data_IF_326497979776
#
_entry.id   IF_326497979776
#
_cell.length_a   1.000
_cell.length_b   1.000
_cell.length_c   1.000
_cell.angle_alpha   90.00
_cell.angle_beta   90.00
_cell.angle_gamma   90.00
#
_symmetry.space_group_name_H-M   'P 1'
#
loop_
_entity.id
_entity.type
_entity.pdbx_description
1 polymer ?
#
# COMPACT_ATOMS: atom_id res chain seq x y z
N UNK A 1 10.86 6.08 -10.75
CA UNK A 1 10.28 5.22 -10.75
C UNK A 1 8.64 5.57 -11.52
N UNK A 2 8.14 5.63 -12.36
CA UNK A 2 7.10 5.66 -12.75
C UNK A 2 6.14 4.77 -12.78
N UNK A 3 4.53 5.08 -12.28
CA UNK A 3 3.29 4.41 -11.76
C UNK A 3 2.12 4.06 -13.02
N UNK A 4 1.06 3.88 -13.01
CA UNK A 4 0.11 3.78 -13.61
C UNK A 4 -1.19 3.80 -12.90
N UNK A 5 -2.43 4.39 -13.55
CA UNK A 5 -3.45 4.45 -12.63
C UNK A 5 -4.73 3.93 -13.52
N UNK A 6 -4.91 2.78 -13.17
CA UNK A 6 -6.46 2.62 -13.44
C UNK A 6 -6.34 1.37 -12.07
N UNK A 7 -7.89 1.50 -11.85
CA UNK A 7 -8.39 0.89 -10.53
C UNK A 7 -7.57 0.34 -9.76
N UNK A 8 -6.49 -0.23 -9.54
CA UNK A 8 -5.22 -0.78 -8.74
C UNK A 8 -4.06 -0.02 -8.57
N UNK A 9 -3.29 0.92 -8.53
CA UNK A 9 -2.11 1.13 -8.90
C UNK A 9 -1.10 -0.06 -8.77
N UNK A 10 -0.56 -0.25 -9.68
CA UNK A 10 0.38 -1.23 -9.75
C UNK A 10 2.22 -0.99 -10.01
N UNK A 11 3.25 -1.30 -9.46
CA UNK A 11 4.47 -0.83 -9.91
C UNK A 11 4.93 -1.13 -11.23
N UNK A 12 5.30 -0.44 -12.21
CA UNK A 12 6.04 -0.61 -13.13
C UNK A 12 7.16 -1.72 -13.04
N UNK A 13 7.07 -3.06 -13.72
CA UNK A 13 7.92 -3.93 -14.42
C UNK A 13 9.39 -2.98 -14.87
N UNK A 14 10.36 -4.08 -14.94
CA UNK A 14 11.76 -3.07 -14.98
C UNK A 14 12.09 -3.85 -16.65
N UNK A 15 10.96 -4.45 -17.60
CA UNK A 15 10.77 -4.74 -18.97
C UNK A 15 9.77 -4.28 -19.57
N UNK A 16 8.64 -3.50 -18.56
CA UNK A 16 8.08 -2.34 -19.33
C UNK A 16 8.15 -0.95 -19.40
N UNK A 17 8.33 -0.45 -20.96
CA UNK A 17 8.59 0.37 -21.13
C UNK A 17 7.04 1.86 -21.03
N UNK A 18 7.46 2.67 -19.93
CA UNK A 18 6.36 3.56 -19.60
C UNK A 18 5.85 4.40 -20.85
N UNK A 19 6.50 4.82 -21.91
CA UNK A 19 6.04 5.42 -22.92
C UNK A 19 5.04 4.38 -23.89
N UNK A 20 5.73 2.97 -23.90
CA UNK A 20 4.28 2.19 -24.73
C UNK A 20 3.10 2.20 -23.82
N UNK A 21 3.17 2.19 -22.74
CA UNK A 21 2.30 2.05 -21.65
C UNK A 21 0.86 3.46 -21.67
N UNK A 22 1.73 4.04 -21.54
CA UNK A 22 0.83 5.83 -22.22
C UNK A 22 0.48 5.79 -23.43
N UNK A 23 1.04 5.61 -24.25
CA UNK A 23 0.53 5.20 -25.74
C UNK A 23 -0.98 4.31 -25.54
N UNK A 24 -0.64 3.00 -24.69
CA UNK A 24 -1.66 1.99 -25.34
C UNK A 24 -3.19 2.15 -24.75
N UNK A 25 -2.96 2.86 -23.42
CA UNK A 25 -3.85 3.64 -22.70
C UNK A 25 -4.40 4.98 -23.06
N UNK A 26 -3.65 5.32 -23.85
CA UNK A 26 -4.33 7.10 -24.74
C UNK A 26 -5.37 7.01 -25.11
N UNK A 27 -5.64 5.33 -26.03
CA UNK A 27 -6.89 5.78 -26.58
C UNK A 27 -7.68 4.62 -25.90
N UNK A 28 -7.62 4.03 -24.81
CA UNK A 28 -8.33 3.47 -23.68
C UNK A 28 -9.19 4.54 -22.94
N UNK A 29 -10.72 4.33 -23.03
CA UNK A 29 -11.43 5.06 -22.02
C UNK A 29 -11.25 5.18 -20.86
N UNK A 30 -10.42 5.00 -19.94
CA UNK A 30 -10.14 4.79 -18.95
C UNK A 30 -8.95 5.60 -18.84
N UNK A 31 -8.81 6.41 -17.99
CA UNK A 31 -8.04 7.82 -17.66
C UNK A 31 -6.87 7.17 -16.73
N UNK A 32 -5.94 6.71 -17.54
CA UNK A 32 -4.63 6.13 -17.11
C UNK A 32 -3.33 6.92 -17.01
N UNK A 33 -2.99 7.38 -15.47
CA UNK A 33 -2.03 8.67 -15.85
C UNK A 33 -0.52 7.53 -15.14
N UNK A 34 0.69 8.74 -15.69
CA UNK A 34 1.77 7.87 -15.10
C UNK A 34 1.95 8.80 -13.65
N UNK A 35 2.34 8.00 -12.81
CA UNK A 35 2.64 9.02 -11.57
C UNK A 35 3.88 8.52 -11.12
N UNK A 36 4.73 9.26 -9.99
CA UNK A 36 5.82 8.86 -9.50
C UNK A 36 5.76 9.33 -7.72
N UNK A 37 6.25 7.94 -7.24
CA UNK A 37 5.56 7.64 -5.81
C UNK A 37 6.82 7.38 -5.18
N UNK A 38 7.11 7.27 -3.88
CA UNK A 38 8.49 6.71 -3.36
C UNK A 38 8.00 5.00 -3.29
N UNK A 39 8.93 4.25 -2.93
CA UNK A 39 8.86 2.78 -2.96
C UNK A 39 10.10 2.69 -1.91
N UNK A 40 9.50 3.13 -0.83
CA UNK A 40 10.47 3.05 0.21
C UNK A 40 9.20 2.65 1.85
N UNK A 41 8.94 1.60 2.32
CA UNK A 41 8.20 1.10 3.32
C UNK A 41 8.42 1.42 4.42
N UNK A 42 9.99 1.28 4.96
CA UNK A 42 10.75 1.55 6.47
C UNK A 42 10.37 2.98 6.58
N UNK A 43 9.26 3.10 7.15
CA UNK A 43 9.47 4.53 8.05
C UNK A 43 10.82 4.82 8.40
N UNK A 44 11.71 4.41 8.85
CA UNK A 44 13.16 4.87 9.74
C UNK A 44 14.20 4.85 8.60
N UNK A 45 14.34 4.44 7.78
CA UNK A 45 14.96 4.47 6.36
C UNK A 45 14.79 5.63 5.45
N UNK A 46 13.34 5.97 5.94
CA UNK A 46 12.66 7.39 5.18
C UNK A 46 13.19 8.51 5.52
N UNK A 47 12.96 8.26 7.19
CA UNK A 47 13.19 9.49 8.32
C UNK A 47 14.62 9.57 7.81
N UNK A 48 15.47 8.82 8.05
CA UNK A 48 17.02 9.57 7.55
C UNK A 48 17.21 9.69 6.25
N UNK A 49 16.62 9.32 4.95
CA UNK A 49 17.24 9.67 3.60
C UNK A 49 16.50 11.36 4.09
N UNK A 50 15.23 11.33 4.55
CA UNK A 50 14.76 13.08 4.18
C UNK A 50 15.49 13.98 5.15
N UNK A 51 16.81 13.06 6.29
CA UNK A 51 17.46 14.36 7.11
C UNK A 51 18.86 14.61 5.91
N UNK A 52 18.70 13.04 5.43
CA UNK A 52 20.25 13.14 4.40
C UNK A 52 19.72 14.47 2.86
N UNK A 53 18.97 14.43 2.34
CA UNK A 53 18.67 14.74 1.17
C UNK A 53 17.27 15.70 1.21
N UNK A 54 17.24 17.27 1.11
CA UNK A 54 16.18 17.93 1.35
C UNK A 54 15.11 17.79 0.14
N UNK A 55 15.97 17.76 -0.77
CA UNK A 55 14.98 17.58 -2.10
C UNK A 55 14.21 15.86 -2.17
N UNK A 56 14.50 15.20 -1.48
CA UNK A 56 14.14 13.25 -1.30
C UNK A 56 12.62 14.14 -0.10
N UNK A 57 13.02 15.15 1.01
CA UNK A 57 12.14 15.10 2.14
C UNK A 57 10.94 15.90 1.22
N UNK A 58 11.19 16.95 0.45
CA UNK A 58 10.48 17.66 -0.30
C UNK A 58 9.07 17.16 -1.35
N UNK A 59 10.10 15.75 -1.96
CA UNK A 59 9.36 14.94 -2.71
C UNK A 59 8.18 14.32 -1.63
N UNK A 60 8.76 13.70 -0.53
CA UNK A 60 8.00 12.86 0.21
C UNK A 60 6.93 13.34 1.10
N UNK A 61 7.05 14.82 1.36
CA UNK A 61 6.47 16.04 1.71
C UNK A 61 5.15 16.23 0.90
N UNK A 62 5.24 16.50 -0.35
CA UNK A 62 4.52 16.47 -1.29
C UNK A 62 3.78 15.54 -1.47
N UNK A 63 4.14 14.14 -1.66
CA UNK A 63 3.19 13.07 -1.19
C UNK A 63 2.27 12.72 -0.81
N UNK A 64 3.04 13.17 0.59
CA UNK A 64 2.02 12.75 1.47
C UNK A 64 0.70 13.52 1.61
N UNK A 65 0.95 15.12 1.54
CA UNK A 65 0.00 16.14 1.52
C UNK A 65 -1.16 15.25 -0.24
N UNK A 66 -0.43 14.96 -0.97
CA UNK A 66 -1.39 14.31 -2.24
C UNK A 66 -2.22 12.95 -1.06
N UNK A 67 -1.18 12.41 -0.79
CA UNK A 67 -2.07 11.20 0.05
C UNK A 67 -3.45 11.55 1.29
N UNK A 68 -3.05 12.87 2.04
CA UNK A 68 -3.86 13.17 2.38
C UNK A 68 -4.72 13.52 1.60
N UNK A 69 -5.16 14.50 0.66
CA UNK A 69 -5.95 15.20 -0.33
C UNK A 69 -6.98 14.34 -1.03
N UNK A 70 -6.09 12.85 -1.46
CA UNK A 70 -7.17 11.96 -1.57
C UNK A 70 -7.77 11.21 -0.97
N UNK A 71 -7.47 11.28 0.51
CA UNK A 71 -8.29 10.39 1.38
C UNK A 71 -7.47 9.14 1.70
N UNK A 72 -6.64 9.03 1.02
CA UNK A 72 -5.36 7.46 1.19
C UNK A 72 -4.88 7.51 2.56
N UNK A 73 -4.71 8.74 3.30
CA UNK A 73 -4.77 8.71 5.11
C UNK A 73 -5.57 8.49 5.73
N UNK A 74 -6.06 6.99 6.34
CA UNK A 74 -7.28 6.99 7.31
C UNK A 74 -6.84 7.78 8.45
N UNK A 75 -7.66 8.80 9.06
CA UNK A 75 -7.86 9.61 10.03
C UNK A 75 -9.06 10.42 10.19
N UNK A 76 -9.75 10.17 11.65
CA UNK A 76 -10.92 11.01 12.06
C UNK A 76 -10.34 12.29 13.05
N UNK A 77 -9.47 12.36 13.82
CA UNK A 77 -9.09 13.07 14.52
C UNK A 77 -7.63 13.84 14.34
N UNK A 78 -6.83 13.35 13.19
CA UNK A 78 -5.83 14.05 13.06
C UNK A 78 -5.92 14.98 12.12
N UNK A 79 -7.08 14.93 11.26
CA UNK A 79 -6.62 15.35 10.22
C UNK A 79 -6.75 17.30 9.87
N UNK A 80 -7.70 17.55 11.07
CA UNK A 80 -7.27 18.97 11.36
C UNK A 80 -5.83 19.90 11.79
N UNK A 81 -5.60 18.55 12.81
CA UNK A 81 -3.89 19.32 12.84
C UNK A 81 -3.01 19.00 11.81
N UNK A 82 -3.12 18.22 10.87
CA UNK A 82 -2.53 18.06 9.56
C UNK A 82 -2.41 18.96 8.37
N UNK A 83 -3.61 19.41 8.50
CA UNK A 83 -4.33 20.59 7.89
C UNK A 83 -3.73 21.67 7.92
N UNK A 84 -3.24 22.16 8.96
CA UNK A 84 -2.74 24.10 9.79
C UNK A 84 -0.79 23.54 9.68
N UNK A 85 -0.67 22.52 9.83
CA UNK A 85 1.06 22.46 9.60
C UNK A 85 1.51 21.70 8.18
N UNK A 86 0.58 21.90 6.82
CA UNK A 86 0.48 22.06 5.49
C UNK A 86 1.17 22.57 4.67
N UNK A 87 2.71 23.23 5.23
CA UNK A 87 3.39 24.54 4.91
C UNK A 87 4.90 23.63 4.65
N UNK A 88 5.95 23.73 3.87
CA UNK A 88 7.11 22.79 3.71
C UNK A 88 7.35 23.77 4.65
N UNK A 89 7.94 24.78 5.43
CA UNK A 89 8.27 25.26 6.55
C UNK A 89 8.01 24.07 7.86
N UNK A 90 7.21 23.42 7.80
CA UNK A 90 6.78 22.28 8.86
C UNK A 90 6.75 21.02 8.29
N UNK A 91 7.71 20.61 6.94
CA UNK A 91 7.70 19.37 6.16
C UNK A 91 7.74 18.37 7.41
N UNK A 92 8.89 18.53 8.29
CA UNK A 92 8.85 17.41 9.38
C UNK A 92 7.74 17.14 10.27
N UNK A 93 7.49 18.07 10.66
CA UNK A 93 6.34 18.07 11.73
C UNK A 93 4.82 17.09 10.95
N UNK A 94 4.80 17.48 9.76
CA UNK A 94 3.73 16.92 9.14
C UNK A 94 4.18 14.98 8.47
N UNK A 95 5.45 15.31 8.23
CA UNK A 95 5.24 14.30 7.53
C UNK A 95 5.56 13.13 8.89
N UNK A 96 6.18 13.15 10.72
CA UNK A 96 5.64 12.76 11.61
C UNK A 96 4.05 12.05 11.82
N UNK A 97 3.38 12.76 11.45
CA UNK A 97 2.35 13.43 12.09
C UNK A 97 1.52 12.01 11.12
N UNK A 98 1.90 12.10 9.54
CA UNK A 98 1.16 10.96 8.56
C UNK A 98 1.70 9.84 8.71
N UNK A 99 3.40 9.94 9.24
CA UNK A 99 3.84 8.31 9.55
C UNK A 99 3.32 7.62 10.42
N UNK A 100 2.33 8.26 11.52
CA UNK A 100 1.57 7.28 12.58
C UNK A 100 0.02 7.14 11.83
N UNK A 101 -0.48 7.28 10.82
CA UNK A 101 -1.81 7.34 10.03
C UNK A 101 -1.71 5.98 9.19
N UNK A 102 -2.63 5.67 9.36
CA UNK A 102 -3.32 4.11 8.57
C UNK A 102 -3.20 4.40 6.90
N UNK A 103 -2.71 3.72 6.07
CA UNK A 103 -2.75 4.20 4.66
C UNK A 103 -1.32 4.85 4.60
N UNK A 104 -0.40 5.06 5.32
CA UNK A 104 0.88 5.71 5.06
C UNK A 104 1.86 4.48 4.95
N UNK A 105 2.53 4.77 4.16
CA UNK A 105 3.45 3.53 3.35
C UNK A 105 2.77 1.58 3.59
N UNK A 106 1.33 2.04 3.29
CA UNK A 106 1.07 0.72 3.37
C UNK A 106 0.04 0.85 1.69
N UNK A 107 0.22 -0.35 1.19
CA UNK A 107 -0.26 -1.02 0.17
C UNK A 107 -1.84 -1.79 0.42
N UNK A 108 -2.83 -1.16 0.06
CA UNK A 108 -4.10 -1.95 -0.02
C UNK A 108 -4.35 -2.10 -1.61
N UNK A 109 -4.60 -3.81 -1.22
CA UNK A 109 -4.97 -4.12 -2.41
C UNK A 109 -7.14 -4.28 -2.73
N UNK A 110 -7.49 -4.36 -3.27
CA UNK A 110 -8.59 -4.19 -3.38
C UNK A 110 -9.31 -5.59 -3.17
N UNK A 111 -10.62 -5.67 -2.96
CA UNK A 111 -11.78 -6.65 -2.42
C UNK A 111 -11.39 -8.01 -2.74
N UNK A 112 -11.14 -8.89 -2.37
CA UNK A 112 -10.60 -9.97 -3.01
C UNK A 112 -11.57 -11.30 -2.44
N UNK A 113 -11.71 -12.65 -2.84
CA UNK A 113 -12.14 -13.92 -2.43
C UNK A 113 -11.35 -14.70 -1.54
N UNK A 114 -11.53 -15.31 -0.90
CA UNK A 114 -10.25 -16.04 0.58
C UNK A 114 -11.10 -17.35 0.78
N UNK A 115 -10.09 -18.57 0.45
CA UNK A 115 -10.83 -19.99 0.45
C UNK A 115 -11.34 -20.34 1.91
N UNK A 116 -10.14 -19.42 2.99
CA UNK A 116 -10.88 -19.61 4.11
C UNK A 116 -11.55 -18.98 4.87
N UNK A 117 -12.54 -18.05 4.21
CA UNK A 117 -13.41 -17.45 4.95
C UNK A 117 -14.62 -17.41 3.68
N UNK A 118 -15.80 -17.69 4.35
CA UNK A 118 -17.00 -17.70 3.10
C UNK A 118 -18.03 -16.82 3.09
N UNK A 119 -17.65 -15.71 3.89
CA UNK A 119 -18.93 -14.99 4.42
C UNK A 119 -19.01 -13.38 3.91
N UNK A 120 -17.68 -13.26 3.47
CA UNK A 120 -17.28 -11.78 3.11
C UNK A 120 -15.82 -12.10 2.14
N UNK A 121 -15.48 -11.05 0.95
CA UNK A 121 -14.41 -10.19 0.41
C UNK A 121 -13.40 -9.89 1.53
N UNK A 122 -12.02 -10.44 1.21
CA UNK A 122 -10.96 -9.49 2.07
C UNK A 122 -10.31 -8.60 1.49
N UNK A 123 -9.36 -7.62 2.04
CA UNK A 123 -8.88 -6.54 1.85
C UNK A 123 -7.39 -7.23 2.68
N UNK A 124 -6.37 -7.15 1.43
CA UNK A 124 -5.20 -7.03 2.00
C UNK A 124 -4.22 -6.23 2.11
N UNK A 125 -3.55 -5.65 3.09
CA UNK A 125 -2.65 -4.63 3.16
C UNK A 125 -1.44 -5.09 3.70
N UNK A 126 -0.48 -4.64 2.89
CA UNK A 126 0.63 -4.88 2.46
C UNK A 126 1.48 -3.53 4.02
N UNK A 127 1.40 -4.17 4.71
CA UNK A 127 2.79 -3.15 5.45
C UNK A 127 4.65 -3.41 5.24
N UNK A 128 5.25 -2.27 5.80
CA UNK A 128 6.74 -2.54 6.03
C UNK A 128 6.97 -4.06 6.79
N UNK A 129 5.95 -3.81 8.07
CA UNK A 129 6.59 -5.04 9.12
C UNK A 129 5.26 -6.15 9.21
N UNK A 130 4.50 -6.09 8.42
CA UNK A 130 3.21 -6.90 8.43
C UNK A 130 2.25 -7.17 7.19
N UNK A 131 1.31 -8.44 7.29
CA UNK A 131 0.58 -8.15 5.90
C UNK A 131 -0.75 -8.12 6.97
N UNK A 132 -1.88 -7.15 6.78
CA UNK A 132 -3.01 -7.22 7.30
C UNK A 132 -3.87 -7.83 6.94
N UNK A 133 -4.84 -8.54 7.05
CA UNK A 133 -6.54 -9.29 6.61
C UNK A 133 -7.34 -8.48 7.08
N UNK A 134 -8.00 -7.75 6.22
CA UNK A 134 -9.25 -7.35 6.87
C UNK A 134 -10.47 -7.27 6.36
N UNK A 135 -12.18 -7.85 6.74
CA UNK A 135 -13.14 -7.73 5.49
C UNK A 135 -13.25 -6.62 5.01
N UNK A 136 -14.10 -6.76 3.70
CA UNK A 136 -14.92 -5.68 3.20
C UNK A 136 -16.08 -5.60 3.43
N UNK A 137 -16.84 -4.34 4.15
CA UNK A 137 -16.05 -3.01 4.67
C UNK A 137 -15.40 -2.80 5.55
N UNK A 138 -14.00 -2.84 5.56
CA UNK A 138 -12.98 -2.81 7.10
C UNK A 138 -13.59 -2.86 8.36
N UNK A 139 -13.44 -3.48 9.00
CA UNK A 139 -13.46 -3.88 10.90
C UNK A 139 -12.90 -3.88 11.77
N UNK A 140 -12.95 -3.27 12.98
CA UNK A 140 -11.64 -3.80 13.69
C UNK A 140 -12.01 -5.19 13.88
N UNK A 141 -13.09 -6.07 14.48
CA UNK A 141 -13.55 -7.45 14.74
C UNK A 141 -13.21 -8.33 14.12
N UNK A 142 -12.83 -7.88 12.68
CA UNK A 142 -12.37 -8.92 11.67
C UNK A 142 -10.87 -8.57 11.20
N UNK A 143 -10.27 -8.26 12.35
CA UNK A 143 -8.92 -8.00 11.39
C UNK A 143 -7.56 -9.23 11.67
N UNK A 144 -7.07 -9.08 11.04
CA UNK A 144 -6.00 -10.81 11.06
C UNK A 144 -4.32 -10.11 10.76
N UNK A 145 -3.46 -9.46 11.57
CA UNK A 145 -2.33 -9.32 11.36
C UNK A 145 -1.12 -10.44 11.57
N UNK A 146 -0.51 -10.36 10.37
CA UNK A 146 0.30 -11.37 10.28
C UNK A 146 2.18 -10.71 9.98
N UNK A 147 2.90 -11.12 11.31
CA UNK A 147 4.46 -10.31 10.99
C UNK A 147 4.93 -11.56 9.62
N UNK A 148 5.63 -10.99 9.01
CA UNK A 148 6.81 -11.05 7.66
C UNK A 148 7.56 -11.92 8.31
N UNK A 149 8.59 -11.98 9.79
CA UNK A 149 8.48 -13.56 10.34
C UNK A 149 7.74 -14.47 10.71
N UNK A 150 6.28 -14.89 10.30
CA UNK A 150 5.31 -15.60 10.59
C UNK A 150 5.32 -16.32 9.21
N UNK A 151 5.66 -15.60 8.16
CA UNK A 151 5.39 -16.07 7.11
C UNK A 151 6.64 -16.82 6.52
N UNK A 152 6.08 -18.19 6.06
CA UNK A 152 7.07 -19.34 5.48
C UNK A 152 7.74 -19.20 4.18
N UNK A 153 6.56 -19.19 3.35
CA UNK A 153 6.57 -19.02 1.93
C UNK A 153 5.05 -18.48 1.60
N UNK A 154 5.53 -18.16 0.37
CA UNK A 154 4.24 -17.45 -0.58
C UNK A 154 4.39 -17.63 -2.17
N UNK A 155 3.80 -17.90 -2.64
CA UNK A 155 3.75 -17.79 -4.30
C UNK A 155 2.33 -17.33 -5.44
N UNK A 156 2.74 -17.35 -6.20
CA UNK A 156 1.75 -16.45 -7.00
C UNK A 156 0.95 -17.74 -7.73
N UNK A 157 -0.12 -17.94 -7.86
CA UNK A 157 -0.54 -19.44 -8.48
C UNK A 157 -1.66 -18.87 -9.73
N UNK A 158 -2.40 -20.62 -9.71
CA UNK A 158 -3.68 -20.46 -10.65
C UNK A 158 -3.28 -19.52 -12.07
N UNK A 159 -2.16 -19.11 -12.30
CA UNK A 159 -1.37 -18.26 -13.60
C UNK A 159 -1.77 -17.20 -13.46
N UNK A 160 -1.58 -16.59 -12.46
CA UNK A 160 -0.96 -14.84 -11.52
C UNK A 160 -2.50 -14.71 -11.06
N UNK A 161 -3.23 -15.36 -10.53
CA UNK A 161 -4.86 -15.04 -10.23
C UNK A 161 -5.37 -15.52 -9.15
N UNK A 162 -4.20 -15.84 -8.31
CA UNK A 162 -4.40 -16.48 -6.85
C UNK A 162 -2.96 -15.68 -6.04
N UNK A 163 -2.78 -15.67 -5.11
CA UNK A 163 -1.53 -15.12 -3.88
C UNK A 163 -1.49 -15.96 -2.92
N UNK A 164 -1.17 -17.00 -3.16
CA UNK A 164 -0.95 -18.38 -1.87
C UNK A 164 0.22 -17.39 -1.10
N UNK A 165 0.10 -18.07 0.56
CA UNK A 165 1.09 -18.10 1.36
C UNK A 165 0.91 -18.77 2.45
N UNK A 166 2.05 -19.41 3.37
CA UNK A 166 1.92 -20.28 4.62
C UNK A 166 2.36 -19.56 5.48
N UNK A 167 1.86 -19.40 6.75
CA UNK A 167 2.49 -19.01 7.88
C UNK A 167 1.94 -19.33 9.36
N UNK A 168 3.18 -19.62 10.05
CA UNK A 168 3.15 -19.92 11.73
C UNK A 168 3.47 -18.86 12.63
N UNK A 169 2.44 -18.97 13.52
CA UNK A 169 2.61 -17.97 14.58
C UNK A 169 3.32 -18.87 15.55
N UNK A 170 3.76 -18.60 16.89
CA UNK A 170 4.54 -19.35 17.96
C UNK A 170 3.61 -20.44 18.32
N UNK A 171 4.02 -21.68 18.73
CA UNK A 171 3.53 -23.13 19.06
C UNK A 171 2.22 -22.95 18.64
N UNK A 172 1.78 -22.78 17.02
CA UNK A 172 0.95 -23.39 16.14
C UNK A 172 1.17 -24.20 15.15
N UNK A 173 0.14 -24.72 14.70
CA UNK A 173 0.21 -25.20 12.83
C UNK A 173 0.66 -24.49 12.15
N UNK A 174 1.43 -24.52 10.64
CA UNK A 174 1.37 -23.37 10.29
C UNK A 174 -0.10 -23.35 9.46
N UNK A 175 -0.60 -22.41 8.66
CA UNK A 175 -1.82 -22.18 8.32
C UNK A 175 -1.91 -21.88 6.45
N UNK A 176 -2.56 -22.16 5.89
CA UNK A 176 -2.24 -21.85 4.30
C UNK A 176 -3.31 -20.92 4.26
N UNK A 177 -3.28 -19.64 3.63
CA UNK A 177 -4.10 -18.69 2.93
C UNK A 177 -3.62 -18.82 1.39
N UNK A 178 -5.34 -18.74 1.19
CA UNK A 178 -4.95 -18.42 -0.49
C UNK A 178 -6.29 -17.29 -1.03
N UNK A 179 -5.89 -16.20 -1.72
CA UNK A 179 -6.50 -15.18 -1.90
C UNK A 179 -6.64 -14.79 -3.55
N UNK A 180 -8.15 -15.03 -4.21
CA UNK A 180 -8.13 -14.82 -5.20
C UNK A 180 -7.76 -13.38 -5.94
N UNK A 181 -6.85 -12.78 -6.36
CA UNK A 181 -7.10 -11.47 -7.26
C UNK A 181 -6.87 -11.42 -8.47
N UNK A 182 -6.89 -10.56 -9.02
CA UNK A 182 -6.58 -10.11 -10.46
C UNK A 182 -4.88 -9.08 -10.37
N UNK A 183 -4.42 -9.24 -9.16
CA UNK A 183 -3.85 -8.14 -8.77
C UNK A 183 -2.38 -9.16 -8.40
N UNK A 184 -2.29 -10.12 -8.07
CA UNK A 184 -1.21 -11.47 -7.31
C UNK A 184 -0.30 -11.43 -7.94
#
# INVERSE_FOLDING_TARGET
>A
MLWIVDIAERKLLDGESPHQLYIQNYSCASSSCLVLRKWIFDPDRERQLCQKDPMFRQFVFHQAVADVNEDRLKSCQKLYQLKAVQNEGNADEFLEMARGMSGYNEITFPPCCCTTRTASDVIMVVRFSSLLLTADPPTTEAQVEISWEDVIEYHVVDGGRAFQFNFRRDGKRAKPIKLFSNHA
#
